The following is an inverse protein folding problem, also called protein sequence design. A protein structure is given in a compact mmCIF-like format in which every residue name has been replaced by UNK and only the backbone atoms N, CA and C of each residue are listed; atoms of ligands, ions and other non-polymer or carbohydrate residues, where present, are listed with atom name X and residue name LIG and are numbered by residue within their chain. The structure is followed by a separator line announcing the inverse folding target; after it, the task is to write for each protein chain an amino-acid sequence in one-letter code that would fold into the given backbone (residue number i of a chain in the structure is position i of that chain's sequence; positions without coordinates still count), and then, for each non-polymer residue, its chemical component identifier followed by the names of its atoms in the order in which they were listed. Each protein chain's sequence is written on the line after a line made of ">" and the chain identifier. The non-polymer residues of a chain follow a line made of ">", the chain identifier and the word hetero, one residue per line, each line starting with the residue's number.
data_IF_750905557589
#
_entry.id   IF_750905557589
#
_cell.length_a   1.000
_cell.length_b   1.000
_cell.length_c   1.000
_cell.angle_alpha   90.00
_cell.angle_beta   90.00
_cell.angle_gamma   90.00
#
_symmetry.space_group_name_H-M   'P 1'
#
loop_
_entity.id
_entity.type
_entity.pdbx_description
1 polymer ?
#
# COMPACT_ATOMS: atom_id res chain seq x y z
N UNK A 1 -17.31 2.06 22.56
CA UNK A 1 -17.20 1.83 21.04
C UNK A 1 -16.16 1.50 21.06
N UNK A 2 -15.60 0.62 19.81
CA UNK A 2 -14.38 0.16 19.74
C UNK A 2 -13.88 1.84 19.08
N UNK A 3 -12.24 2.36 19.07
CA UNK A 3 -12.02 3.33 18.31
C UNK A 3 -10.94 2.78 17.52
N UNK A 4 -10.92 3.69 16.55
CA UNK A 4 -9.49 2.99 15.45
C UNK A 4 -8.95 3.97 14.71
N UNK A 5 -7.66 3.55 14.85
CA UNK A 5 -6.09 4.36 14.25
C UNK A 5 -5.98 3.99 12.66
N UNK A 6 -5.78 5.10 11.69
CA UNK A 6 -5.80 4.48 10.28
C UNK A 6 -4.60 5.14 10.33
N UNK A 7 -3.14 4.36 9.21
CA UNK A 7 -2.75 4.54 8.39
C UNK A 7 -2.57 4.32 7.15
N UNK A 8 -2.25 5.52 5.96
CA UNK A 8 -2.07 5.00 4.93
C UNK A 8 -0.80 4.82 3.97
N UNK A 9 0.25 3.88 3.32
CA UNK A 9 1.18 4.01 2.55
C UNK A 9 1.38 4.19 1.07
N UNK A 10 2.17 4.36 0.30
CA UNK A 10 2.34 4.65 -1.23
C UNK A 10 3.32 3.92 -1.42
N UNK A 11 3.07 3.22 -2.76
CA UNK A 11 4.29 2.43 -3.38
C UNK A 11 3.88 2.97 -4.96
N UNK A 12 5.06 3.66 -5.05
CA UNK A 12 4.85 3.83 -6.72
C UNK A 12 5.77 2.84 -7.36
N UNK A 13 5.14 2.77 -8.47
CA UNK A 13 5.57 2.15 -9.61
C UNK A 13 7.01 2.28 -10.07
N UNK A 14 7.64 1.09 -10.59
CA UNK A 14 9.48 1.20 -10.90
C UNK A 14 9.21 0.97 -12.55
N UNK A 15 10.07 1.75 -13.20
CA UNK A 15 10.40 1.10 -14.65
C UNK A 15 9.93 2.19 -15.51
N UNK A 16 10.94 2.36 -16.18
CA UNK A 16 10.70 3.48 -17.49
C UNK A 16 10.23 2.55 -18.70
N UNK A 17 10.61 1.03 -18.43
CA UNK A 17 9.85 0.28 -19.77
C UNK A 17 9.16 -0.45 -19.72
N UNK A 18 8.79 -1.08 -18.33
CA UNK A 18 7.98 -1.54 -17.75
C UNK A 18 7.73 -1.17 -16.76
N UNK A 19 6.42 -0.71 -15.98
CA UNK A 19 5.56 -0.18 -15.16
C UNK A 19 5.66 -0.95 -14.13
N UNK A 20 6.29 -1.88 -13.19
CA UNK A 20 6.30 -2.58 -11.97
C UNK A 20 5.97 -2.23 -10.89
N UNK A 21 5.28 -2.65 -9.67
CA UNK A 21 4.92 -2.52 -8.64
C UNK A 21 6.45 -3.38 -7.62
N UNK A 22 7.50 -2.99 -7.18
CA UNK A 22 8.50 -3.72 -6.54
C UNK A 22 7.44 -5.13 -5.41
N UNK A 23 7.57 -6.15 -5.87
CA UNK A 23 6.72 -7.26 -5.24
C UNK A 23 7.48 -7.35 -3.51
N UNK A 24 8.78 -7.59 -3.51
CA UNK A 24 9.61 -7.79 -2.75
C UNK A 24 9.13 -6.40 -1.44
N UNK A 25 9.73 -5.23 -1.83
CA UNK A 25 9.44 -3.92 -1.45
C UNK A 25 8.39 -4.11 -0.41
N UNK A 26 7.25 -4.17 -1.59
CA UNK A 26 5.61 -4.25 -1.10
C UNK A 26 5.42 -5.39 0.07
N UNK A 27 6.02 -6.59 0.14
CA UNK A 27 5.81 -7.75 0.88
C UNK A 27 6.08 -7.28 2.22
N UNK A 28 7.41 -6.73 2.29
CA UNK A 28 8.16 -6.70 3.31
C UNK A 28 7.56 -5.40 4.01
N UNK A 29 7.04 -4.13 3.50
CA UNK A 29 6.67 -3.41 3.97
C UNK A 29 4.99 -3.33 5.03
N UNK A 30 4.33 -4.47 3.87
CA UNK A 30 2.98 -5.08 4.46
C UNK A 30 3.23 -6.42 5.45
N UNK A 31 4.26 -6.75 5.50
CA UNK A 31 4.85 -7.36 7.09
C UNK A 31 5.18 -6.49 8.34
N UNK A 32 6.06 -6.30 7.80
CA UNK A 32 6.43 -4.76 9.09
C UNK A 32 5.14 -3.99 9.48
N UNK A 33 4.39 -3.68 8.94
CA UNK A 33 3.08 -3.18 9.91
C UNK A 33 2.78 -4.11 10.41
N UNK A 34 2.29 -5.57 9.43
CA UNK A 34 0.98 -6.53 10.21
C UNK A 34 2.10 -6.84 11.64
N UNK A 35 3.50 -6.53 11.96
CA UNK A 35 3.79 -6.86 13.12
C UNK A 35 3.83 -6.18 13.85
N UNK A 36 3.75 -4.41 13.58
CA UNK A 36 3.42 -3.59 14.62
C UNK A 36 1.67 -3.51 14.89
N UNK A 37 1.02 -4.86 14.58
CA UNK A 37 -0.26 -4.69 14.23
C UNK A 37 -1.22 -3.79 13.60
N UNK A 38 -0.90 -3.32 12.85
CA UNK A 38 -1.42 -2.82 11.58
C UNK A 38 -2.17 -3.88 10.73
N UNK A 39 -3.46 -3.90 10.66
CA UNK A 39 -4.44 -5.19 9.77
C UNK A 39 -4.77 -3.78 8.60
N UNK A 40 -3.77 -4.90 7.34
CA UNK A 40 -4.16 -4.24 5.59
C UNK A 40 -6.10 -4.27 5.52
N UNK A 41 -6.81 -3.28 5.57
CA UNK A 41 -7.85 -3.27 5.01
C UNK A 41 -8.18 -3.06 3.16
N UNK A 42 -7.66 -2.46 2.81
CA UNK A 42 -7.82 -1.85 1.34
C UNK A 42 -6.41 -1.56 0.55
N UNK A 43 -6.47 -1.73 -0.72
CA UNK A 43 -5.22 -1.52 -1.49
C UNK A 43 -5.90 -1.10 -2.73
N UNK A 44 -5.58 0.28 -3.05
CA UNK A 44 -6.47 1.13 -4.50
C UNK A 44 -5.01 1.64 -5.23
N UNK A 45 -5.03 0.90 -6.67
CA UNK A 45 -4.17 1.37 -7.30
C UNK A 45 -5.15 2.91 -8.01
N UNK A 46 -3.39 3.86 -8.19
CA UNK A 46 -3.98 5.02 -8.87
C UNK A 46 -3.59 4.71 -10.43
N UNK A 47 -4.59 5.22 -11.24
CA UNK A 47 -4.01 5.30 -12.45
C UNK A 47 -3.54 6.52 -12.76
N UNK A 48 -2.48 6.81 -13.99
CA UNK A 48 -2.26 7.56 -14.72
C UNK A 48 -2.66 7.96 -16.24
N UNK A 49 -2.81 9.20 -16.46
CA UNK A 49 -3.28 9.47 -17.73
C UNK A 49 -3.23 8.46 -18.90
N UNK A 50 -2.43 7.74 -18.91
CA UNK A 50 -2.50 6.54 -19.85
C UNK A 50 -2.81 5.51 -19.73
N UNK A 51 -3.99 4.96 -18.43
CA UNK A 51 -4.32 4.13 -18.11
C UNK A 51 -3.34 2.82 -17.49
N UNK A 52 -2.46 3.50 -16.91
CA UNK A 52 -1.34 3.11 -16.32
C UNK A 52 -1.32 2.95 -14.78
N UNK A 53 -0.76 1.95 -14.04
CA UNK A 53 -0.56 1.76 -12.55
C UNK A 53 0.35 2.16 -12.18
N UNK A 54 0.12 3.70 -11.60
CA UNK A 54 1.72 4.62 -11.22
C UNK A 54 1.81 4.52 -9.60
N UNK A 55 0.94 4.03 -8.89
CA UNK A 55 1.17 3.76 -7.52
C UNK A 55 -0.08 3.34 -7.25
N UNK A 56 0.49 2.53 -5.58
CA UNK A 56 -0.81 1.33 -5.38
C UNK A 56 -0.34 2.14 -3.67
N UNK A 57 -1.60 2.82 -3.28
CA UNK A 57 -1.91 3.03 -2.02
C UNK A 57 -2.69 1.85 -1.22
N UNK A 58 -1.80 1.71 -0.17
CA UNK A 58 -2.70 0.50 1.01
C UNK A 58 -2.82 1.10 2.28
N UNK A 59 -4.12 0.69 3.05
CA UNK A 59 -4.76 1.10 4.02
C UNK A 59 -4.72 0.43 5.05
N UNK A 60 -4.49 0.63 6.16
CA UNK A 60 -4.45 -0.11 7.44
C UNK A 60 -5.28 0.38 8.30
N UNK A 61 -5.66 -0.32 9.43
CA UNK A 61 -6.12 0.00 10.45
C UNK A 61 -5.43 -0.27 11.96
N UNK A 62 -5.57 -0.23 13.26
CA UNK A 62 -5.04 -0.55 14.32
C UNK A 62 -6.21 -0.07 15.54
N UNK A 63 -6.51 -0.62 16.16
CA UNK A 63 -7.36 -0.45 17.45
C UNK A 63 -6.26 0.35 18.23
N UNK A 64 -7.42 1.45 19.07
CA UNK A 64 -6.75 2.61 19.67
C UNK A 64 -7.18 2.33 21.45
#
# INVERSE_FOLDING_TARGET
>A
MDKWEYKSIKFETKGFLSITLEIEDFNFKLNELGNEGWELVSCVPISGTSGETVEVTAVFKRKK
#
